data_IF_519240579398
#
_entry.id   IF_519240579398
#
_cell.length_a   1.000
_cell.length_b   1.000
_cell.length_c   1.000
_cell.angle_alpha   90.00
_cell.angle_beta   90.00
_cell.angle_gamma   90.00
#
_symmetry.space_group_name_H-M   'P 1'
#
loop_
_entity.id
_entity.type
_entity.pdbx_description
1 polymer ?
#
# COMPACT_ATOMS: atom_id res chain seq x y z
N UNK A 1 -5.50 6.32 -8.90
CA UNK A 1 -6.22 5.91 -10.32
C UNK A 1 -6.12 7.01 -11.53
N UNK A 2 -6.31 8.14 -10.94
CA UNK A 2 -6.28 9.24 -12.38
C UNK A 2 -5.05 9.44 -12.67
N UNK A 3 -4.33 9.87 -11.75
CA UNK A 3 -2.68 10.21 -11.87
C UNK A 3 -1.93 9.05 -12.61
N UNK A 4 -2.19 7.81 -12.37
CA UNK A 4 -2.05 6.63 -13.09
C UNK A 4 -2.10 7.08 -14.61
N UNK A 5 -3.86 7.16 -14.92
CA UNK A 5 -4.26 7.53 -16.24
C UNK A 5 -3.28 8.63 -16.98
N UNK A 6 -3.19 9.61 -16.39
CA UNK A 6 -2.63 11.16 -16.95
C UNK A 6 -1.34 10.89 -17.29
N UNK A 7 -0.52 10.63 -16.34
CA UNK A 7 1.28 9.81 -16.58
C UNK A 7 1.86 8.55 -16.96
N UNK A 8 0.77 7.78 -17.38
CA UNK A 8 1.05 6.34 -17.94
C UNK A 8 0.23 5.93 -19.05
N UNK A 9 -0.71 7.32 -19.67
CA UNK A 9 -1.21 7.12 -20.57
C UNK A 9 -2.68 5.73 -20.81
N UNK A 10 -2.30 4.84 -19.72
CA UNK A 10 -3.23 3.74 -19.46
C UNK A 10 -4.77 3.89 -20.09
N UNK A 11 -5.87 2.65 -20.73
CA UNK A 11 -7.03 2.69 -20.71
C UNK A 11 -7.34 1.31 -19.67
N UNK A 12 -8.56 1.67 -18.92
CA UNK A 12 -8.59 1.13 -17.86
C UNK A 12 -10.19 0.86 -18.26
N UNK A 13 -10.85 -0.29 -18.05
CA UNK A 13 -12.23 -0.49 -18.30
C UNK A 13 -13.23 -0.39 -16.85
N UNK A 14 -13.93 0.09 -17.28
CA UNK A 14 -15.03 0.74 -16.27
C UNK A 14 -15.45 -0.37 -15.02
N UNK A 15 -14.93 -1.84 -15.67
CA UNK A 15 -15.20 -2.69 -14.58
C UNK A 15 -14.03 -2.54 -13.85
N UNK A 16 -12.53 -2.63 -13.94
CA UNK A 16 -11.39 -2.72 -12.99
C UNK A 16 -11.64 -0.96 -12.62
N UNK A 17 -12.32 0.11 -13.06
CA UNK A 17 -12.53 1.48 -12.14
C UNK A 17 -13.31 0.85 -10.63
N UNK A 18 -13.73 0.17 -10.87
CA UNK A 18 -15.18 -0.36 -10.21
C UNK A 18 -14.34 -1.04 -8.75
N UNK A 19 -13.74 -2.18 -9.20
CA UNK A 19 -12.75 -2.95 -8.86
C UNK A 19 -11.96 -1.73 -7.91
N UNK A 20 -10.98 -1.03 -8.18
CA UNK A 20 -10.61 0.17 -7.20
C UNK A 20 -11.25 0.88 -6.59
N UNK A 21 -11.90 1.27 -6.67
CA UNK A 21 -13.25 1.89 -6.01
C UNK A 21 -13.76 1.22 -4.68
N UNK A 22 -13.85 -0.20 -5.14
CA UNK A 22 -14.43 -1.62 -4.22
C UNK A 22 -13.22 -1.87 -3.31
N UNK A 23 -12.08 -1.71 -4.31
CA UNK A 23 -10.52 -2.22 -2.91
C UNK A 23 -10.75 -0.91 -1.67
N UNK A 24 -10.72 0.20 -2.18
CA UNK A 24 -10.79 1.47 -1.42
C UNK A 24 -11.59 1.56 -0.57
N UNK A 25 -12.79 1.24 -0.86
CA UNK A 25 -14.10 1.17 0.28
C UNK A 25 -13.60 -0.34 1.23
N UNK A 26 -13.43 -1.34 0.64
CA UNK A 26 -13.25 -2.76 1.45
C UNK A 26 -11.45 -2.41 2.54
N UNK A 27 -10.70 -1.61 2.20
CA UNK A 27 -9.71 -1.39 2.77
C UNK A 27 -10.06 -0.43 4.05
N UNK A 28 -10.87 0.74 3.24
CA UNK A 28 -11.03 1.37 4.59
C UNK A 28 -12.24 0.83 5.61
N UNK A 29 -13.15 -0.09 5.61
CA UNK A 29 -14.04 -0.35 5.73
C UNK A 29 -13.11 -1.74 6.88
N UNK A 30 -12.00 -2.32 6.42
CA UNK A 30 -11.22 -3.31 7.49
C UNK A 30 -10.32 -2.48 8.66
N UNK A 31 -10.23 -1.63 8.36
CA UNK A 31 -9.86 -0.04 9.61
C UNK A 31 -10.29 0.78 10.31
N UNK A 32 -11.62 0.76 10.07
CA UNK A 32 -12.87 1.68 10.81
C UNK A 32 -12.72 0.92 12.51
N UNK A 33 -12.47 1.59 12.94
CA UNK A 33 -12.75 1.48 14.40
C UNK A 33 -13.66 0.71 15.20
N UNK A 34 -14.06 0.24 15.82
CA UNK A 34 -14.79 -1.04 15.72
C UNK A 34 -15.51 0.12 17.49
N UNK A 35 -17.32 0.28 17.15
CA UNK A 35 -17.77 0.94 18.41
C UNK A 35 -17.36 0.23 19.80
N UNK A 36 -16.51 0.56 20.60
CA UNK A 36 -16.15 0.10 22.02
C UNK A 36 -14.88 0.40 22.42
N UNK A 37 -13.77 1.05 21.57
CA UNK A 37 -11.94 0.86 22.01
C UNK A 37 -11.83 2.02 22.24
N UNK A 38 -13.12 3.54 22.24
CA UNK A 38 -11.86 5.03 22.14
C UNK A 38 -14.00 5.74 22.65
N UNK A 39 -13.61 6.92 23.43
CA UNK A 39 -14.82 7.54 23.13
C UNK A 39 -14.97 7.60 21.74
N UNK A 40 -16.42 8.01 21.46
CA UNK A 40 -16.87 7.73 20.06
C UNK A 40 -16.85 9.63 19.62
N UNK A 41 -15.56 9.87 19.33
CA UNK A 41 -15.25 11.30 18.84
C UNK A 41 -16.31 10.98 17.62
N UNK A 42 -16.63 12.27 17.35
CA UNK A 42 -17.39 12.28 16.19
C UNK A 42 -16.49 12.10 15.13
N UNK A 43 -16.86 11.56 14.01
CA UNK A 43 -16.07 10.64 12.81
C UNK A 43 -15.87 12.21 12.19
N UNK A 44 -15.89 13.05 12.25
CA UNK A 44 -16.14 14.31 11.69
C UNK A 44 -15.42 15.55 12.39
N UNK A 45 -14.56 15.48 13.93
CA UNK A 45 -14.60 16.24 14.50
C UNK A 45 -13.09 16.76 14.26
N UNK A 46 -12.40 16.01 13.11
CA UNK A 46 -10.71 16.25 12.89
C UNK A 46 -11.12 18.06 12.21
N UNK A 47 -10.24 18.38 12.24
CA UNK A 47 -9.86 20.14 12.29
C UNK A 47 -10.05 20.06 10.91
N UNK A 48 -10.57 20.89 9.78
CA UNK A 48 -10.38 20.56 8.28
C UNK A 48 -9.30 20.60 7.46
N UNK A 49 -8.03 21.56 8.07
CA UNK A 49 -6.55 21.45 7.67
C UNK A 49 -6.29 20.16 7.78
N UNK A 50 -6.59 18.72 8.65
CA UNK A 50 -6.12 17.20 8.51
C UNK A 50 -6.83 16.73 7.44
N UNK A 51 -7.92 16.72 7.06
CA UNK A 51 -8.91 16.52 5.88
C UNK A 51 -7.70 16.86 4.42
N UNK A 52 -7.34 18.08 4.36
CA UNK A 52 -7.19 18.33 3.29
C UNK A 52 -5.34 18.16 3.34
N UNK A 53 -4.66 18.15 4.25
CA UNK A 53 -3.20 17.57 4.10
C UNK A 53 -3.19 16.09 4.26
N UNK A 54 -4.66 15.42 4.32
CA UNK A 54 -4.39 14.21 3.82
C UNK A 54 -4.27 13.78 2.49
N UNK A 55 -5.96 14.36 1.84
CA UNK A 55 -6.07 14.38 0.44
C UNK A 55 -4.65 14.39 -0.33
N UNK A 56 -3.90 15.93 0.65
CA UNK A 56 -2.30 16.22 -0.55
C UNK A 56 -1.88 14.92 0.12
N UNK A 57 -1.44 14.25 1.01
CA UNK A 57 -0.80 13.08 1.16
C UNK A 57 -0.99 12.17 0.42
N UNK A 58 -2.37 11.85 0.23
CA UNK A 58 -2.70 10.90 -0.58
C UNK A 58 -2.16 11.00 -2.08
N UNK A 59 -2.48 12.45 -2.48
CA UNK A 59 -2.30 12.45 -3.89
C UNK A 59 -0.68 12.52 -4.61
N UNK A 60 0.05 12.98 -3.30
CA UNK A 60 1.54 12.85 -3.17
C UNK A 60 2.26 11.55 -3.46
N UNK A 61 1.82 11.03 -2.93
CA UNK A 61 2.01 9.31 -2.66
C UNK A 61 1.60 8.72 -3.58
N UNK A 62 0.42 8.89 -4.43
CA UNK A 62 0.31 8.73 -5.76
C UNK A 62 1.32 8.71 -6.98
N UNK A 63 1.33 10.22 -6.79
CA UNK A 63 2.28 10.27 -7.85
C UNK A 63 3.45 10.02 -8.21
N UNK A 64 4.02 10.26 -6.41
CA UNK A 64 5.57 9.45 -5.96
C UNK A 64 5.27 8.13 -6.74
N UNK A 65 4.54 7.19 -6.53
CA UNK A 65 4.83 5.99 -7.16
C UNK A 65 4.05 5.59 -8.56
N UNK A 66 4.16 6.63 -9.23
CA UNK A 66 3.71 6.81 -10.41
C UNK A 66 4.80 6.93 -11.11
N UNK A 67 5.40 8.37 -10.77
CA UNK A 67 6.52 8.88 -11.41
C UNK A 67 7.83 7.63 -11.61
N UNK A 68 7.64 6.98 -10.18
CA UNK A 68 8.88 6.02 -9.82
C UNK A 68 8.58 5.00 -11.40
N UNK A 69 7.35 4.29 -11.23
CA UNK A 69 7.11 3.42 -12.38
C UNK A 69 7.24 3.97 -14.04
N UNK A 70 6.63 5.57 -14.28
CA UNK A 70 7.16 5.75 -15.11
C UNK A 70 8.84 5.89 -15.20
N UNK A 71 9.39 6.57 -14.69
CA UNK A 71 11.19 6.70 -14.38
C UNK A 71 11.95 5.41 -14.69
N UNK A 72 11.07 4.22 -14.35
CA UNK A 72 11.77 2.85 -14.35
C UNK A 72 11.45 1.70 -15.87
N UNK A 73 10.47 2.51 -16.32
CA UNK A 73 10.01 1.78 -17.87
C UNK A 73 10.61 3.01 -18.57
N UNK A 74 10.83 4.11 -18.64
CA UNK A 74 11.33 4.68 -19.82
C UNK A 74 13.16 4.77 -20.04
N UNK A 75 13.13 4.39 -19.22
CA UNK A 75 15.39 3.94 -19.02
C UNK A 75 15.02 2.31 -19.68
N UNK A 76 16.46 2.38 -20.44
CA UNK A 76 16.41 0.48 -21.17
C UNK A 76 17.42 0.34 -19.74
N UNK A 77 18.23 0.68 -19.28
CA UNK A 77 19.09 0.27 -18.35
C UNK A 77 18.69 -0.76 -17.27
N UNK A 78 19.71 -1.17 -16.88
CA UNK A 78 19.51 -2.23 -16.04
C UNK A 78 19.11 -2.35 -14.82
N UNK A 79 18.13 -3.02 -14.07
CA UNK A 79 17.34 -2.56 -12.74
C UNK A 79 18.37 -2.37 -11.59
N UNK A 80 19.08 -2.79 -11.38
CA UNK A 80 20.00 -3.02 -10.65
C UNK A 80 20.41 -1.24 -10.37
N UNK A 81 21.28 -0.68 -11.83
CA UNK A 81 21.43 0.66 -11.65
C UNK A 81 20.36 2.27 -11.51
N UNK A 82 19.41 1.51 -11.92
CA UNK A 82 17.92 2.91 -11.80
C UNK A 82 17.27 2.28 -10.03
N UNK A 83 18.07 1.18 -9.73
CA UNK A 83 17.90 1.23 -8.08
C UNK A 83 18.83 1.67 -7.27
N UNK A 84 20.00 2.00 -7.82
CA UNK A 84 21.26 2.58 -6.96
C UNK A 84 20.88 4.06 -7.56
N UNK A 85 20.59 4.66 -8.13
CA UNK A 85 20.24 5.90 -8.62
C UNK A 85 19.23 6.11 -7.37
N UNK A 86 17.80 5.79 -7.67
CA UNK A 86 17.10 5.98 -6.67
C UNK A 86 17.06 6.02 -5.54
N UNK A 87 17.83 4.71 -5.23
CA UNK A 87 18.13 4.52 -3.39
C UNK A 87 19.35 5.64 -3.35
N UNK A 88 20.52 6.20 -3.50
CA UNK A 88 20.97 6.68 -3.23
C UNK A 88 20.69 8.50 -3.25
N UNK A 89 19.85 8.73 -4.16
CA UNK A 89 18.87 9.82 -3.69
C UNK A 89 17.96 9.64 -2.63
N UNK A 90 17.22 8.94 -2.25
CA UNK A 90 16.48 7.98 -1.52
C UNK A 90 17.53 8.42 0.11
N UNK A 91 18.74 7.98 0.30
CA UNK A 91 19.88 7.91 1.30
C UNK A 91 20.29 9.61 1.68
N UNK A 92 20.06 10.43 0.70
CA UNK A 92 20.76 11.97 0.77
C UNK A 92 19.71 12.29 1.65
N UNK A 93 18.28 12.03 0.86
CA UNK A 93 16.94 12.92 1.69
C UNK A 93 16.53 12.78 3.12
N UNK A 94 17.17 11.19 3.24
CA UNK A 94 16.84 11.12 4.69
C UNK A 94 18.04 11.17 5.54
N UNK A 95 19.66 11.37 5.09
CA UNK A 95 20.03 11.78 5.91
C UNK A 95 20.13 13.26 6.30
N UNK A 96 20.02 13.94 5.37
CA UNK A 96 19.51 15.65 5.14
C UNK A 96 17.98 15.69 6.54
N UNK A 97 17.06 14.81 6.11
CA UNK A 97 15.70 14.74 7.18
C UNK A 97 15.98 14.76 8.76
N UNK A 98 17.58 13.73 9.02
CA UNK A 98 18.34 13.52 10.45
C UNK A 98 18.75 14.83 10.54
N UNK A 99 19.98 15.40 9.79
CA UNK A 99 20.06 16.38 9.81
C UNK A 99 19.27 17.60 10.53
N UNK A 100 19.03 17.42 9.60
CA UNK A 100 16.97 18.70 9.83
C UNK A 100 16.35 18.89 10.71
N UNK A 101 16.35 17.63 11.50
CA UNK A 101 15.55 17.03 12.75
C UNK A 101 16.48 17.35 14.37
N UNK A 102 17.70 16.68 14.07
CA UNK A 102 19.09 17.78 15.10
C UNK A 102 19.25 19.01 15.00
N UNK A 103 18.81 19.50 13.96
CA UNK A 103 19.12 21.57 13.93
C UNK A 103 17.91 21.93 14.51
N UNK A 104 17.11 21.25 14.51
CA UNK A 104 15.65 21.95 14.62
C UNK A 104 15.68 21.70 16.68
N UNK A 105 16.26 20.95 17.27
CA UNK A 105 16.32 19.84 18.23
C UNK A 105 17.38 20.96 19.24
N UNK A 106 18.19 21.56 18.44
CA UNK A 106 19.47 22.41 19.31
C UNK A 106 20.43 21.21 19.61
N UNK A 107 20.63 20.43 19.03
CA UNK A 107 21.91 19.04 19.02
C UNK A 107 21.61 18.63 20.61
N UNK A 108 20.66 19.00 21.32
CA UNK A 108 20.60 18.58 22.74
C UNK A 108 20.42 17.40 23.24
N UNK A 109 19.84 16.43 21.92
CA UNK A 109 20.48 14.64 22.60
C UNK A 109 21.26 14.17 21.48
N UNK A 110 22.61 14.91 20.81
CA UNK A 110 23.97 14.73 20.48
C UNK A 110 23.54 14.35 18.51
N UNK A 111 24.46 14.16 18.22
CA UNK A 111 24.23 13.70 16.60
C UNK A 111 23.32 12.29 16.23
N UNK A 112 22.57 12.59 15.31
CA UNK A 112 21.68 11.41 15.04
C UNK A 112 22.70 10.27 14.39
N UNK A 113 23.95 9.99 14.06
CA UNK A 113 25.04 9.12 13.95
C UNK A 113 25.20 8.51 15.18
N UNK A 114 25.38 8.85 16.35
CA UNK A 114 25.57 8.47 17.78
C UNK A 114 24.62 7.50 18.09
N UNK A 115 22.94 8.31 17.41
CA UNK A 115 21.61 7.53 18.22
C UNK A 115 21.41 6.97 17.49
N UNK A 116 21.99 6.69 15.91
CA UNK A 116 21.23 5.77 14.93
C UNK A 116 21.28 3.83 15.45
N UNK A 117 22.07 3.40 16.25
CA UNK A 117 22.00 2.48 16.76
C UNK A 117 21.30 2.29 18.24
N UNK A 118 21.16 3.12 18.37
CA UNK A 118 20.30 2.92 20.25
C UNK A 118 19.63 2.43 20.10
N UNK A 119 19.02 0.90 21.33
CA UNK A 119 18.25 0.38 21.00
C UNK A 119 17.37 -0.50 20.04
N UNK A 120 18.65 -0.61 19.10
CA UNK A 120 18.47 -1.93 18.20
C UNK A 120 18.57 -3.02 18.54
N UNK A 121 17.28 -3.72 18.92
CA UNK A 121 17.02 -5.11 18.95
C UNK A 121 16.99 -5.78 17.20
N UNK A 122 17.31 -7.16 18.34
CA UNK A 122 17.26 -8.51 16.97
C UNK A 122 15.94 -8.29 15.91
N UNK A 123 14.87 -8.16 16.90
CA UNK A 123 13.62 -7.72 16.31
C UNK A 123 13.88 -6.20 15.39
N UNK A 124 14.26 -5.56 15.72
CA UNK A 124 15.02 -4.35 14.24
C UNK A 124 15.46 -4.06 13.26
N UNK A 125 16.26 -5.31 13.34
CA UNK A 125 17.58 -6.03 12.30
C UNK A 125 16.09 -6.75 11.66
N UNK A 126 15.46 -7.66 11.81
CA UNK A 126 14.36 -8.40 11.07
C UNK A 126 13.26 -7.19 10.19
N UNK A 127 13.16 -6.39 10.64
CA UNK A 127 12.23 -5.16 10.12
C UNK A 127 13.05 -4.47 8.95
N UNK A 128 14.21 -4.31 9.33
CA UNK A 128 15.17 -3.03 8.30
C UNK A 128 15.02 -4.31 6.93
N UNK A 129 16.14 -5.35 7.19
CA UNK A 129 15.82 -6.33 6.46
C UNK A 129 14.79 -6.85 5.80
N UNK A 130 13.59 -6.96 6.17
CA UNK A 130 12.36 -7.30 5.93
C UNK A 130 12.06 -5.89 4.52
N UNK A 131 12.15 -4.64 5.21
CA UNK A 131 11.45 -3.38 4.09
C UNK A 131 12.50 -3.59 3.19
N UNK A 132 13.87 -3.39 3.45
CA UNK A 132 14.58 -3.49 2.70
C UNK A 132 14.41 -4.71 1.04
N UNK A 133 14.34 -5.63 1.78
CA UNK A 133 13.68 -7.06 0.88
C UNK A 133 12.61 -5.99 -0.02
N UNK A 134 11.15 -6.07 0.56
CA UNK A 134 10.08 -5.56 0.27
C UNK A 134 10.28 -4.59 -0.52
N UNK A 135 11.13 -3.43 -0.41
CA UNK A 135 11.53 -2.32 -1.52
C UNK A 135 12.04 -3.23 -2.45
N UNK A 136 12.93 -3.94 -2.21
CA UNK A 136 13.36 -4.59 -3.66
C UNK A 136 12.94 -5.43 -4.84
N UNK A 137 11.30 -5.86 -3.88
CA UNK A 137 10.45 -6.45 -4.97
C UNK A 137 9.65 -5.32 -5.38
N UNK A 138 9.23 -4.37 -4.53
CA UNK A 138 8.54 -3.16 -5.39
C UNK A 138 8.88 -2.44 -6.35
N UNK A 139 10.27 -2.24 -6.49
CA UNK A 139 11.14 -1.86 -7.79
C UNK A 139 11.22 -2.93 -8.78
N UNK A 140 11.07 -4.27 -8.58
CA UNK A 140 11.35 -5.26 -9.38
C UNK A 140 9.70 -5.13 -10.12
N UNK A 141 8.50 -5.08 -8.97
CA UNK A 141 7.07 -4.71 -10.01
C UNK A 141 6.77 -3.64 -10.91
N UNK A 142 7.88 -2.39 -10.30
CA UNK A 142 7.15 -1.15 -11.24
C UNK A 142 7.98 -1.32 -12.22
N UNK A 143 9.01 -2.22 -12.64
CA UNK A 143 9.79 -2.47 -14.23
C UNK A 143 8.95 -3.57 -14.99
N UNK A 144 8.85 -4.85 -13.87
CA UNK A 144 8.50 -5.77 -15.08
C UNK A 144 6.74 -5.95 -14.74
N UNK A 145 6.01 -4.92 -13.85
CA UNK A 145 4.58 -5.05 -13.46
C UNK A 145 4.49 -3.54 -13.35
N UNK A 146 2.82 -3.93 -13.25
CA UNK A 146 2.22 -2.75 -13.32
C UNK A 146 1.89 -2.11 -11.82
N UNK A 147 1.79 -0.79 -11.79
CA UNK A 147 1.80 0.07 -10.17
C UNK A 147 0.15 -0.54 -9.47
N UNK A 148 -0.67 -0.76 -10.31
CA UNK A 148 -2.12 -1.75 -10.06
C UNK A 148 -1.86 -2.99 -9.09
N UNK A 149 -0.91 -3.54 -9.77
CA UNK A 149 -0.32 -4.88 -9.20
C UNK A 149 0.31 -4.74 -7.99
N UNK A 150 0.92 -3.93 -7.77
CA UNK A 150 1.18 -3.32 -6.81
C UNK A 150 0.46 -3.43 -5.43
N UNK A 151 -0.67 -2.23 -5.72
CA UNK A 151 -1.74 -1.68 -4.65
C UNK A 151 -2.39 -2.92 -4.42
N UNK A 152 -2.20 -3.51 -5.22
CA UNK A 152 -3.35 -5.08 -4.90
C UNK A 152 -2.48 -6.28 -3.94
N UNK A 153 -0.93 -6.14 -4.16
CA UNK A 153 -0.24 -7.11 -3.33
C UNK A 153 -0.04 -6.18 -2.00
N UNK A 154 0.02 -4.97 -2.08
CA UNK A 154 0.08 -4.37 -0.36
C UNK A 154 -1.35 -4.33 -0.10
N UNK A 155 -2.68 -4.66 -0.66
CA UNK A 155 -3.97 -5.02 0.13
C UNK A 155 -4.01 -6.07 0.59
N UNK A 156 -3.43 -7.17 -0.18
CA UNK A 156 -3.39 -8.61 0.50
C UNK A 156 -3.04 -8.88 1.70
N UNK A 157 -1.23 -8.12 1.42
CA UNK A 157 -0.64 -8.15 2.79
C UNK A 157 -1.28 -7.43 3.63
N UNK A 158 -1.76 -6.24 3.68
CA UNK A 158 -2.60 -5.78 4.60
C UNK A 158 -3.67 -6.65 5.08
N UNK A 159 -4.59 -7.11 4.50
CA UNK A 159 -5.15 -8.29 5.30
C UNK A 159 -4.74 -9.49 5.92
N UNK A 160 -3.54 -9.86 5.16
CA UNK A 160 -2.98 -11.14 5.89
C UNK A 160 -2.76 -11.20 7.14
N UNK A 161 -2.00 -9.83 7.38
CA UNK A 161 -1.53 -8.99 8.81
C UNK A 161 -2.44 -8.75 9.63
N UNK A 162 -3.71 -8.58 9.13
CA UNK A 162 -4.95 -8.58 10.11
C UNK A 162 -5.42 -9.92 10.51
N UNK A 163 -5.93 -10.70 9.65
CA UNK A 163 -5.88 -11.98 10.14
C UNK A 163 -4.76 -13.24 11.28
N UNK A 164 -3.58 -12.58 10.78
CA UNK A 164 -2.11 -13.36 11.54
C UNK A 164 -2.46 -12.21 13.24
N UNK A 165 -2.54 -10.92 13.22
CA UNK A 165 -3.07 -9.94 14.45
C UNK A 165 -4.06 -11.20 14.90
N UNK A 166 -5.41 -11.56 14.23
CA UNK A 166 -6.67 -11.99 15.27
C UNK A 166 -5.58 -13.10 15.94
N UNK A 167 -5.09 -14.10 15.28
CA UNK A 167 -4.22 -15.44 15.55
C UNK A 167 -3.18 -15.27 16.83
N UNK A 168 -2.48 -14.29 16.45
CA UNK A 168 -1.17 -14.12 17.14
C UNK A 168 -0.98 -13.59 18.46
N UNK A 169 -1.89 -11.91 18.70
CA UNK A 169 -2.36 -11.21 19.60
C UNK A 169 -3.15 -11.55 19.81
N UNK A 170 -4.16 -12.51 19.68
CA UNK A 170 -5.84 -12.28 20.49
C UNK A 170 -6.33 -11.16 19.99
N UNK A 171 -6.30 -9.87 18.70
CA UNK A 171 -7.12 -9.34 18.56
C UNK A 171 -8.59 -9.43 18.55
N UNK A 172 -9.69 -8.21 18.88
CA UNK A 172 -10.66 -8.88 18.26
C UNK A 172 -11.21 -8.51 17.75
N UNK A 173 -11.41 -9.79 16.85
CA UNK A 173 -12.25 -9.95 15.42
C UNK A 173 -13.05 -9.04 15.33
N UNK A 174 -13.43 -7.68 14.59
CA UNK A 174 -14.76 -7.02 14.25
C UNK A 174 -15.14 -7.44 13.40
N UNK A 175 -16.48 -6.97 13.16
CA UNK A 175 -17.33 -7.66 12.18
C UNK A 175 -16.42 -6.57 10.48
N UNK A 176 -16.79 -5.33 10.82
CA UNK A 176 -15.75 -4.38 9.82
C UNK A 176 -14.34 -5.58 9.42
N UNK A 177 -13.65 -6.07 9.92
CA UNK A 177 -12.58 -6.61 9.45
C UNK A 177 -12.81 -7.94 8.27
N UNK A 178 -14.34 -8.81 8.94
CA UNK A 178 -14.83 -9.22 8.12
C UNK A 178 -15.05 -9.16 6.99
N UNK A 179 -16.16 -7.93 6.65
CA UNK A 179 -16.79 -7.61 5.81
C UNK A 179 -15.62 -6.67 5.10
N UNK A 180 -14.66 -6.58 5.13
CA UNK A 180 -13.44 -5.52 4.45
C UNK A 180 -12.69 -6.44 3.51
N UNK A 181 -12.56 -8.22 4.56
CA UNK A 181 -12.05 -8.69 3.53
C UNK A 181 -12.29 -9.53 2.43
N UNK A 182 -13.79 -9.88 2.69
CA UNK A 182 -14.89 -10.39 1.64
C UNK A 182 -14.78 -9.31 0.60
N UNK A 183 -15.14 -7.85 0.43
CA UNK A 183 -14.71 -6.48 -0.17
C UNK A 183 -13.68 -6.83 -1.00
N UNK A 184 -12.66 -6.56 -0.55
CA UNK A 184 -11.45 -7.03 -1.16
C UNK A 184 -11.12 -7.79 -2.11
N UNK A 185 -11.58 -9.21 -1.37
CA UNK A 185 -11.77 -10.59 -2.14
C UNK A 185 -12.59 -10.60 -3.52
N UNK A 186 -13.26 -10.14 -3.44
CA UNK A 186 -14.16 -9.48 -4.48
C UNK A 186 -13.72 -8.94 -5.79
N UNK A 187 -13.35 -7.44 -4.91
CA UNK A 187 -12.71 -6.81 -6.08
C UNK A 187 -11.00 -7.27 -6.68
N UNK A 188 -10.79 -7.93 -5.81
CA UNK A 188 -9.16 -8.50 -6.92
C UNK A 188 -10.03 -9.54 -7.85
N UNK A 189 -10.98 -10.66 -7.18
CA UNK A 189 -11.60 -11.26 -8.43
C UNK A 189 -12.01 -10.21 -9.87
N UNK A 190 -12.91 -9.64 -8.85
CA UNK A 190 -13.25 -8.39 -10.34
C UNK A 190 -12.41 -8.13 -11.19
N UNK A 191 -10.96 -7.67 -10.69
CA UNK A 191 -10.04 -6.83 -11.48
C UNK A 191 -9.23 -7.59 -12.65
N UNK A 192 -8.79 -9.16 -11.95
CA UNK A 192 -7.85 -9.77 -12.78
C UNK A 192 -8.72 -11.52 -13.57
N UNK A 193 -10.27 -10.74 -13.21
CA UNK A 193 -11.20 -12.00 -14.08
C UNK A 193 -10.89 -11.71 -15.04
N UNK A 194 -10.84 -12.44 -16.27
CA UNK A 194 -11.63 -11.68 -18.03
C UNK A 194 -12.75 -11.52 -17.58
N UNK A 195 -12.97 -10.70 -18.76
CA UNK A 195 -14.99 -10.69 -18.74
C UNK A 195 -15.29 -11.63 -19.68
N UNK A 196 -14.96 -12.58 -19.59
CA UNK A 196 -15.31 -13.41 -20.57
C UNK A 196 -16.06 -14.49 -19.36
N UNK A 197 -15.43 -15.15 -18.08
CA UNK A 197 -15.69 -15.74 -17.05
C UNK A 197 -16.18 -15.01 -16.45
N UNK A 198 -16.66 -13.78 -16.18
CA UNK A 198 -17.85 -13.10 -15.12
C UNK A 198 -19.26 -13.68 -15.50
N UNK A 199 -19.30 -13.84 -16.90
CA UNK A 199 -20.66 -14.05 -17.53
C UNK A 199 -20.95 -15.56 -17.64
N UNK A 200 -19.90 -16.64 -17.71
CA UNK A 200 -20.35 -17.40 -17.89
C UNK A 200 -20.64 -17.95 -16.39
N UNK A 201 -21.92 -17.88 -16.07
CA UNK A 201 -22.08 -18.74 -14.87
C UNK A 201 -21.93 -20.48 -14.77
N UNK A 202 -21.80 -20.95 -14.30
CA UNK A 202 -21.40 -22.34 -14.24
C UNK A 202 -22.83 -22.92 -14.78
N UNK A 203 -21.89 -23.40 -16.11
CA UNK A 203 -23.35 -23.98 -16.82
C UNK A 203 -23.39 -25.47 -15.91
N UNK A 204 -24.66 -25.81 -15.41
CA UNK A 204 -24.97 -27.17 -15.10
C UNK A 204 -24.67 -28.20 -15.85
N UNK A 205 -24.13 -28.80 -15.45
CA UNK A 205 -23.40 -30.18 -15.97
C UNK A 205 -24.68 -30.33 -16.96
N UNK A 206 -24.84 -31.29 -18.11
CA UNK A 206 -26.30 -31.75 -18.42
C UNK A 206 -26.13 -33.09 -17.92
N UNK A 207 -27.56 -33.30 -17.40
CA UNK A 207 -27.68 -34.25 -16.55
C UNK A 207 -27.62 -34.97 -17.78
N UNK A 208 -27.12 -35.95 -17.66
CA UNK A 208 -26.86 -37.41 -17.79
C UNK A 208 -28.01 -38.46 -17.88
N UNK A 209 -28.88 -38.47 -18.96
CA UNK A 209 -29.75 -39.20 -19.17
C UNK A 209 -29.37 -40.39 -19.24
N UNK A 210 -29.58 -41.23 -17.99
CA UNK A 210 -30.05 -43.05 -18.16
C UNK A 210 -30.80 -43.42 -17.07
#
# INVERSE_FOLDING_TARGET
ANCARLVLKRKLSNLQWMAIILLAVGTTTSQVKGCGDAPCDSVFSAPFQGYMLGILSACLSALAGVYTEYLMKKNSDSLYWQNVQLYTFGVIFNMGWLVYGDFKAGFEMGPWWQRLFNGYSITTWIVVFNLGSTGLLVSWLMKYSDNIVKVYSTSMAMLLTMVLSVYLFNVRATVQLFLGIVICIISLQMYFMPVHTLVELPQTLPATAK
#
